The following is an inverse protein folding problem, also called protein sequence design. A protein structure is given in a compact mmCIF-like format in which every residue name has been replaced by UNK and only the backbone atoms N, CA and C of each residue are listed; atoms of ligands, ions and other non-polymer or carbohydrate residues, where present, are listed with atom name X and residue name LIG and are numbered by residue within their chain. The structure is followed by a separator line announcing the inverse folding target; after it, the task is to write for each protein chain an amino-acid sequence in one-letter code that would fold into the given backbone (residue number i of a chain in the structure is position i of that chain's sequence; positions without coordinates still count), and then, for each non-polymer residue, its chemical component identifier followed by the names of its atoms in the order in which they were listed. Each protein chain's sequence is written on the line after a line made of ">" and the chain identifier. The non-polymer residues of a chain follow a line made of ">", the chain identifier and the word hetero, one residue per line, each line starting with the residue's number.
data_IF_572314073484
#
_entry.id   IF_572314073484
#
_cell.length_a   1.000
_cell.length_b   1.000
_cell.length_c   1.000
_cell.angle_alpha   90.00
_cell.angle_beta   90.00
_cell.angle_gamma   90.00
#
_symmetry.space_group_name_H-M   'P 1'
#
loop_
_entity.id
_entity.type
_entity.pdbx_description
1 polymer ?
#
# COMPACT_ATOMS: atom_id res chain seq x y z
N UNK A 1 16.40 -0.76 33.66
CA UNK A 1 15.92 -1.23 32.45
C UNK A 1 15.33 -2.58 31.84
N UNK A 2 14.65 -2.95 31.47
CA UNK A 2 13.68 -3.52 30.91
C UNK A 2 13.64 -3.74 29.29
N UNK A 3 14.24 -4.57 29.04
CA UNK A 3 14.55 -4.63 27.49
C UNK A 3 13.45 -5.76 26.77
N UNK A 4 11.95 -5.35 26.79
CA UNK A 4 11.22 -6.45 26.31
C UNK A 4 11.55 -7.04 24.94
N UNK A 5 11.84 -8.40 25.45
CA UNK A 5 12.13 -9.43 24.06
C UNK A 5 11.05 -9.65 23.32
N UNK A 6 10.01 -9.04 23.29
CA UNK A 6 8.59 -9.65 22.06
C UNK A 6 8.25 -8.34 20.89
N UNK A 7 9.19 -8.16 20.35
CA UNK A 7 9.04 -6.73 19.56
C UNK A 7 8.90 -8.38 17.70
N UNK A 8 7.77 -7.99 18.28
CA UNK A 8 7.35 -8.51 16.63
C UNK A 8 7.60 -7.71 15.42
N UNK A 9 8.95 -8.45 14.71
CA UNK A 9 8.90 -8.26 13.04
C UNK A 9 8.43 -9.23 12.52
N UNK A 10 7.63 -8.82 11.69
CA UNK A 10 7.15 -9.85 10.69
C UNK A 10 7.98 -9.44 9.51
N UNK A 11 8.54 -10.55 8.68
CA UNK A 11 9.59 -10.92 7.65
C UNK A 11 8.96 -10.38 6.41
N UNK A 12 7.52 -10.02 6.41
CA UNK A 12 6.66 -9.69 5.64
C UNK A 12 6.08 -8.39 5.56
N UNK A 13 6.25 -7.55 4.65
CA UNK A 13 5.17 -6.33 4.44
C UNK A 13 4.38 -6.43 3.68
N UNK A 14 3.08 -6.56 4.01
CA UNK A 14 2.10 -6.89 2.92
C UNK A 14 1.84 -5.08 1.97
N UNK A 15 2.00 -5.30 0.94
CA UNK A 15 1.99 -4.51 -0.60
C UNK A 15 0.43 -3.14 0.03
N UNK A 16 0.24 -2.16 0.28
CA UNK A 16 -0.92 -1.40 -0.03
C UNK A 16 -1.73 -1.58 -1.12
N UNK A 17 -1.05 -2.27 -1.97
CA UNK A 17 -2.16 -2.83 -3.63
C UNK A 17 -2.54 -3.92 -3.39
N UNK A 18 -2.51 -4.80 -1.92
CA UNK A 18 -3.18 -5.69 -1.42
C UNK A 18 -4.79 -5.22 -1.26
N UNK A 19 -4.49 -4.31 -0.10
CA UNK A 19 -5.93 -3.64 0.62
C UNK A 19 -6.17 -3.22 -0.33
N UNK A 20 -6.15 -2.27 -1.46
CA UNK A 20 -6.93 -1.73 -2.42
C UNK A 20 -7.91 -3.14 -3.36
N UNK A 21 -6.97 -4.28 -3.52
CA UNK A 21 -7.53 -4.93 -4.04
C UNK A 21 -8.73 -5.64 -3.66
N UNK A 22 -8.62 -5.84 -2.11
CA UNK A 22 -9.62 -6.02 -0.80
C UNK A 22 -11.09 -4.80 -1.23
N UNK A 23 -10.58 -3.96 -1.27
CA UNK A 23 -11.49 -2.88 -1.18
C UNK A 23 -12.54 -2.50 -2.25
N UNK A 24 -12.02 -3.11 -3.71
CA UNK A 24 -12.46 -2.52 -5.11
C UNK A 24 -13.44 -3.93 -5.01
N UNK A 25 -12.88 -5.29 -4.42
CA UNK A 25 -13.97 -6.52 -4.82
C UNK A 25 -14.86 -5.88 -3.87
N UNK A 26 -14.76 -5.41 -2.21
CA UNK A 26 -15.56 -5.36 -1.18
C UNK A 26 -17.00 -4.29 -1.30
N UNK A 27 -16.46 -3.27 -2.61
CA UNK A 27 -17.26 -1.91 -2.75
C UNK A 27 -17.79 -2.43 -4.39
N UNK A 28 -17.15 -3.43 -4.60
CA UNK A 28 -17.51 -4.46 -6.32
C UNK A 28 -17.29 -3.18 -7.74
N UNK A 29 -16.39 -2.11 -7.20
CA UNK A 29 -15.90 -1.83 -8.41
C UNK A 29 -14.79 -1.93 -8.75
N UNK A 30 -15.33 -2.10 -10.25
CA UNK A 30 -13.66 -2.40 -11.44
C UNK A 30 -12.82 -1.40 -11.13
N UNK A 31 -11.20 -1.94 -11.51
CA UNK A 31 -10.39 -1.41 -11.24
C UNK A 31 -10.10 0.03 -12.53
N UNK A 32 -11.15 -0.03 -13.33
CA UNK A 32 -11.51 1.36 -14.42
C UNK A 32 -12.36 2.05 -14.09
N UNK A 33 -13.40 1.69 -13.53
CA UNK A 33 -14.01 2.80 -12.19
C UNK A 33 -13.32 3.20 -10.89
N UNK A 34 -12.65 2.69 -10.46
CA UNK A 34 -12.02 3.25 -9.23
C UNK A 34 -10.88 4.29 -9.68
N UNK A 35 -10.13 3.93 -10.45
CA UNK A 35 -8.63 4.93 -11.35
C UNK A 35 -9.94 5.98 -11.27
N UNK A 36 -11.17 5.62 -12.45
CA UNK A 36 -11.95 7.23 -12.99
C UNK A 36 -12.18 8.11 -11.32
N UNK A 37 -12.88 7.14 -10.64
CA UNK A 37 -13.41 7.92 -9.15
C UNK A 37 -12.13 8.56 -8.72
N UNK A 38 -10.97 8.12 -8.52
CA UNK A 38 -9.63 9.04 -7.92
C UNK A 38 -9.21 10.12 -8.96
N UNK A 39 -9.55 10.06 -10.27
CA UNK A 39 -8.65 10.73 -11.08
C UNK A 39 -7.11 10.27 -11.59
N UNK A 40 -7.18 9.16 -11.11
CA UNK A 40 -6.02 8.35 -11.39
C UNK A 40 -5.94 7.75 -12.85
N UNK A 41 -4.98 7.13 -13.52
CA UNK A 41 -4.77 6.28 -14.55
C UNK A 41 -4.84 4.87 -13.85
N UNK A 42 -5.67 4.17 -15.30
CA UNK A 42 -5.80 2.69 -14.65
C UNK A 42 -4.46 1.64 -14.34
N UNK A 43 -3.44 2.41 -15.42
CA UNK A 43 -1.94 2.05 -15.26
C UNK A 43 -1.51 2.04 -13.95
N UNK A 44 -1.77 3.38 -13.70
CA UNK A 44 -1.30 3.59 -12.30
C UNK A 44 -1.73 3.07 -11.23
N UNK A 45 -2.68 2.64 -11.28
CA UNK A 45 -3.62 1.82 -10.34
C UNK A 45 -3.01 0.45 -10.21
N UNK A 46 -3.20 0.03 -11.27
CA UNK A 46 -2.50 -1.72 -11.57
C UNK A 46 -1.41 -1.86 -11.54
N UNK A 47 -0.38 -0.84 -11.88
CA UNK A 47 0.60 -0.97 -11.16
C UNK A 47 1.18 -0.64 -9.76
N UNK A 48 0.18 0.29 -8.65
CA UNK A 48 0.25 0.27 -7.47
C UNK A 48 -0.36 -1.45 -6.63
N UNK A 49 -1.23 -1.80 -7.23
CA UNK A 49 -1.84 -3.33 -6.97
C UNK A 49 -0.43 -4.26 -7.36
N UNK A 50 0.11 -4.37 -8.03
CA UNK A 50 1.49 -4.66 -8.52
C UNK A 50 2.16 -4.74 -7.55
N UNK A 51 2.26 -3.62 -6.69
CA UNK A 51 3.59 -3.24 -5.92
C UNK A 51 5.11 -2.50 -6.52
N UNK A 52 4.72 -2.29 -7.91
CA UNK A 52 5.56 -1.80 -8.64
C UNK A 52 5.93 -0.23 -8.40
N UNK A 53 4.46 -0.03 -8.15
CA UNK A 53 4.84 1.70 -8.24
C UNK A 53 3.85 2.25 -6.39
N UNK A 54 4.60 3.08 -6.05
CA UNK A 54 4.60 3.32 -4.65
C UNK A 54 3.09 4.23 -4.56
N UNK A 55 2.30 4.21 -3.17
CA UNK A 55 1.18 5.58 -3.26
C UNK A 55 2.10 6.49 -2.44
N UNK A 56 2.11 7.75 -2.95
CA UNK A 56 2.15 8.74 -2.56
C UNK A 56 1.25 9.34 -1.38
N UNK A 57 1.40 10.69 -1.20
CA UNK A 57 0.59 11.33 -0.17
C UNK A 57 -0.87 12.02 -0.80
N UNK A 58 -0.28 12.24 -2.49
CA UNK A 58 -1.48 12.84 -3.27
C UNK A 58 -2.76 11.65 -3.33
N UNK A 59 -1.87 10.67 -3.62
CA UNK A 59 -2.44 9.01 -3.98
C UNK A 59 -3.47 8.15 -3.18
N UNK A 60 -2.73 8.64 -1.67
CA UNK A 60 -3.30 8.60 -0.85
C UNK A 60 -4.87 9.51 -0.09
N UNK A 61 -4.62 10.32 -0.17
CA UNK A 61 -5.43 11.31 -0.28
C UNK A 61 -6.74 11.23 -1.57
N UNK A 62 -6.51 10.86 -2.55
CA UNK A 62 -7.40 10.24 -3.23
C UNK A 62 -8.16 9.08 -3.34
N UNK A 63 -7.23 8.40 -2.60
CA UNK A 63 -8.44 6.98 -2.43
C UNK A 63 -8.99 6.90 -0.74
N UNK A 64 -8.54 7.61 0.04
CA UNK A 64 -9.24 8.19 0.71
C UNK A 64 -10.65 8.30 0.91
N UNK A 65 -11.00 9.53 -0.13
CA UNK A 65 -12.29 10.03 -0.94
C UNK A 65 -12.71 8.86 -1.47
N UNK A 66 -12.47 7.63 -2.22
CA UNK A 66 -13.25 6.83 -2.66
C UNK A 66 -13.35 5.53 -1.92
N UNK A 67 -12.81 5.67 -1.10
CA UNK A 67 -12.64 4.21 -0.47
C UNK A 67 -13.22 4.43 0.80
N UNK A 68 -13.21 5.70 1.39
CA UNK A 68 -13.27 5.95 3.22
C UNK A 68 -12.28 5.12 3.95
N UNK A 69 -11.24 4.89 3.35
CA UNK A 69 -9.73 4.54 4.31
C UNK A 69 -8.70 5.74 4.58
N UNK A 70 -8.81 6.35 5.89
CA UNK A 70 -7.90 7.31 5.91
C UNK A 70 -6.43 7.18 5.43
N UNK A 71 -5.98 8.25 4.87
CA UNK A 71 -4.80 8.54 4.04
C UNK A 71 -3.69 8.36 4.87
N UNK A 72 -3.63 8.06 6.40
CA UNK A 72 -2.47 7.90 7.55
C UNK A 72 -2.49 5.90 7.35
N UNK A 73 -3.78 5.33 6.81
CA UNK A 73 -3.47 4.15 6.58
C UNK A 73 -2.68 3.41 5.66
N UNK A 74 -3.31 4.00 4.70
CA UNK A 74 -2.27 3.72 3.41
C UNK A 74 -0.39 4.15 3.34
N UNK A 75 -0.49 5.63 3.82
CA UNK A 75 0.78 5.82 4.21
C UNK A 75 1.88 4.80 4.70
N UNK A 76 1.06 4.76 6.09
CA UNK A 76 2.08 3.73 6.83
C UNK A 76 1.57 2.39 6.39
N UNK A 77 0.85 1.54 5.35
CA UNK A 77 1.06 0.36 4.55
C UNK A 77 2.36 0.58 3.81
N UNK A 78 2.23 1.91 3.00
CA UNK A 78 3.53 2.02 2.31
C UNK A 78 4.73 2.12 2.71
N UNK A 79 4.78 3.13 3.57
CA UNK A 79 6.03 3.39 4.48
C UNK A 79 6.85 1.78 4.92
N UNK A 80 5.98 0.52 5.66
CA UNK A 80 6.34 -0.46 5.77
C UNK A 80 6.69 -1.44 4.71
N UNK A 81 5.77 -1.23 3.48
CA UNK A 81 6.44 -2.44 2.80
C UNK A 81 7.96 -1.34 2.19
N UNK A 82 7.92 -0.43 1.93
CA UNK A 82 9.45 0.27 1.29
C UNK A 82 10.57 -0.04 2.32
N UNK A 83 9.93 0.12 3.59
CA UNK A 83 11.18 -0.01 4.71
C UNK A 83 11.57 -1.47 4.44
N UNK A 84 10.63 -3.06 4.26
CA UNK A 84 10.76 -4.01 4.07
C UNK A 84 11.08 -4.45 2.90
N UNK A 85 10.70 -3.92 1.68
CA UNK A 85 11.89 -3.90 0.72
C UNK A 85 12.92 -3.56 0.51
N UNK A 86 13.49 -2.30 1.02
CA UNK A 86 14.73 -1.47 1.65
C UNK A 86 15.84 -3.00 2.51
N UNK A 87 14.99 -3.49 3.50
CA UNK A 87 15.38 -4.39 3.94
C UNK A 87 16.22 -6.00 2.97
N UNK A 88 14.88 -6.33 2.35
CA UNK A 88 15.30 -7.34 1.39
C UNK A 88 16.64 -6.80 0.56
N UNK A 89 16.19 -5.92 -0.09
CA UNK A 89 17.85 -5.39 -1.27
C UNK A 89 18.47 -5.66 -0.50
N UNK A 90 19.23 -5.04 1.06
CA UNK A 90 20.48 -4.98 1.31
C UNK A 90 20.71 -6.50 1.64
N UNK A 91 20.00 -7.12 2.26
CA UNK A 91 20.35 -8.82 2.39
C UNK A 91 21.07 -9.64 1.11
N UNK A 92 20.41 -9.14 0.23
CA UNK A 92 20.87 -9.74 -1.08
C UNK A 92 21.87 -9.19 -1.53
N UNK A 93 22.84 -8.49 -0.96
CA UNK A 93 23.65 -7.67 -1.70
C UNK A 93 25.33 -8.31 -0.86
N UNK A 94 24.76 -9.14 0.23
CA UNK A 94 26.03 -9.78 0.64
C UNK A 94 25.94 -11.12 0.69
#
# INVERSE_FOLDING_TARGET
>A
MSVSKNQFNPDYAVPPGWLLEITLEHNNYSLAEFASRCGISPKLINEIIAGKAPIDTETAIQFERTTGIDTEIWNRMESRYQNHLTMKKEVNIT
#
